data_IF_811989628731
#
_entry.id   IF_811989628731
#
_cell.length_a   1.000
_cell.length_b   1.000
_cell.length_c   1.000
_cell.angle_alpha   90.00
_cell.angle_beta   90.00
_cell.angle_gamma   90.00
#
_symmetry.space_group_name_H-M   'P 1'
#
loop_
_entity.id
_entity.type
_entity.pdbx_description
1 polymer ?
#
# COMPACT_ATOMS: atom_id res chain seq x y z
N UNK A 1 -34.90 9.51 18.78
CA UNK A 1 -34.95 10.52 17.82
C UNK A 1 -33.77 9.80 17.39
N UNK A 2 -33.44 9.74 15.91
CA UNK A 2 -32.41 8.83 14.80
C UNK A 2 -31.56 10.28 14.83
N UNK A 3 -30.43 10.23 14.94
CA UNK A 3 -29.79 11.08 14.83
C UNK A 3 -28.82 11.11 13.08
N UNK A 4 -28.80 11.71 12.30
CA UNK A 4 -28.28 11.94 10.96
C UNK A 4 -27.58 10.66 10.50
N UNK A 5 -28.40 10.23 9.50
CA UNK A 5 -27.81 9.45 8.85
C UNK A 5 -26.96 9.83 7.84
N UNK A 6 -25.52 9.42 8.14
CA UNK A 6 -24.16 9.25 7.69
C UNK A 6 -24.26 8.91 6.02
N UNK A 7 -24.83 9.79 5.50
CA UNK A 7 -24.98 9.20 3.87
C UNK A 7 -23.11 8.95 3.20
N UNK A 8 -22.52 7.96 3.22
CA UNK A 8 -21.34 7.77 2.52
C UNK A 8 -21.51 8.20 1.35
N UNK A 9 -21.06 9.05 0.77
CA UNK A 9 -20.67 9.27 -0.62
C UNK A 9 -19.28 8.41 -1.02
N UNK A 10 -20.17 7.85 -2.85
CA UNK A 10 -19.52 7.30 -2.92
C UNK A 10 -17.78 7.47 -3.07
N UNK A 11 -16.96 6.83 -3.07
CA UNK A 11 -15.62 6.74 -2.78
C UNK A 11 -15.16 6.98 -4.30
N UNK A 12 -14.99 8.62 -4.91
CA UNK A 12 -14.17 8.94 -6.19
C UNK A 12 -12.86 8.25 -6.01
N UNK A 13 -12.42 7.55 -7.15
CA UNK A 13 -11.04 7.35 -7.70
C UNK A 13 -9.94 7.97 -6.92
N UNK A 14 -10.07 9.29 -7.11
CA UNK A 14 -9.46 10.00 -6.26
C UNK A 14 -9.29 10.17 -4.97
N UNK A 15 -10.53 9.76 -4.55
CA UNK A 15 -10.38 9.61 -2.75
C UNK A 15 -9.21 8.24 -2.98
N UNK A 16 -9.97 7.53 -3.39
CA UNK A 16 -8.92 6.03 -3.41
C UNK A 16 -7.76 6.43 -3.57
N UNK A 17 -6.54 7.53 -4.47
CA UNK A 17 -5.85 7.40 -4.30
C UNK A 17 -5.27 8.44 -2.97
N UNK A 18 -6.02 9.55 -2.82
CA UNK A 18 -5.60 10.03 -1.19
C UNK A 18 -5.58 8.97 -0.14
N UNK A 19 -6.73 8.00 0.11
CA UNK A 19 -6.35 6.61 0.89
C UNK A 19 -5.13 6.25 0.77
N UNK A 20 -5.12 5.73 -0.72
CA UNK A 20 -3.28 4.81 -0.70
C UNK A 20 -2.37 5.46 -0.38
N UNK A 21 -2.41 6.65 -0.39
CA UNK A 21 -1.33 7.35 -0.20
C UNK A 21 -1.36 7.74 1.04
N UNK A 22 -2.26 7.52 2.24
CA UNK A 22 -2.12 7.90 3.23
C UNK A 22 -1.22 6.41 4.06
N UNK A 23 -1.54 4.94 3.48
CA UNK A 23 -1.91 3.85 4.01
C UNK A 23 -0.38 3.94 3.51
N UNK A 24 0.01 4.01 2.47
CA UNK A 24 1.70 3.66 2.11
C UNK A 24 2.53 4.44 3.02
N UNK A 25 2.33 5.95 3.26
CA UNK A 25 3.22 6.69 4.51
C UNK A 25 3.29 5.78 6.07
N UNK A 26 1.79 5.21 6.25
CA UNK A 26 1.95 4.56 7.78
C UNK A 26 2.78 3.68 7.27
N UNK A 27 2.92 3.03 6.41
CA UNK A 27 3.58 1.51 5.95
C UNK A 27 5.58 2.20 5.85
N UNK A 28 5.49 3.11 5.34
CA UNK A 28 6.91 3.67 5.34
C UNK A 28 7.53 3.80 6.50
N UNK A 29 6.38 4.73 7.71
CA UNK A 29 7.10 4.90 8.15
C UNK A 29 7.01 4.10 9.34
N UNK A 30 6.61 2.62 9.38
CA UNK A 30 6.20 1.38 10.20
C UNK A 30 8.17 0.65 9.90
N UNK A 31 7.82 1.14 8.67
CA UNK A 31 9.41 0.09 8.21
C UNK A 31 10.92 1.27 8.61
N UNK A 32 10.38 2.97 8.72
CA UNK A 32 11.59 3.25 8.76
C UNK A 32 11.78 3.45 10.39
N UNK A 33 11.21 3.22 11.10
CA UNK A 33 11.13 2.94 12.86
C UNK A 33 12.07 1.47 13.37
N UNK A 34 12.10 0.81 12.04
CA UNK A 34 12.88 -0.70 12.43
C UNK A 34 14.24 0.03 11.29
N UNK A 35 14.04 1.45 10.70
CA UNK A 35 15.65 1.35 10.25
C UNK A 35 15.72 0.90 8.35
N UNK A 36 14.40 0.75 8.17
CA UNK A 36 14.41 0.56 6.76
C UNK A 36 13.79 1.62 6.26
N UNK A 37 14.38 1.86 4.73
CA UNK A 37 13.26 3.04 4.03
C UNK A 37 12.96 2.39 2.95
N UNK A 38 11.77 3.05 2.72
CA UNK A 38 10.59 3.06 1.75
C UNK A 38 10.30 3.85 0.89
N UNK A 39 10.51 3.11 -0.85
CA UNK A 39 10.52 4.44 -1.27
C UNK A 39 9.48 3.36 -2.88
N UNK A 40 8.79 4.15 -3.51
CA UNK A 40 8.09 3.91 -4.59
C UNK A 40 7.94 4.98 -5.40
N UNK A 41 7.66 4.18 -6.99
CA UNK A 41 7.60 5.42 -7.83
C UNK A 41 5.76 5.57 -7.36
N UNK A 42 5.59 7.12 -8.68
CA UNK A 42 3.93 7.06 -8.37
C UNK A 42 2.85 6.67 -9.14
N UNK A 43 3.42 5.52 -10.06
CA UNK A 43 2.55 4.75 -10.45
C UNK A 43 1.98 3.72 -9.31
N UNK A 44 2.59 3.67 -8.64
CA UNK A 44 2.31 2.47 -7.80
C UNK A 44 1.03 2.60 -7.07
N UNK A 45 0.42 4.17 -6.80
CA UNK A 45 -0.80 4.58 -6.30
C UNK A 45 -1.64 4.58 -7.36
N UNK A 46 -1.59 4.20 -8.29
CA UNK A 46 -2.50 4.06 -9.74
C UNK A 46 -2.72 2.58 -9.36
N UNK A 47 -1.80 1.81 -9.74
CA UNK A 47 -1.94 0.29 -9.75
C UNK A 47 -2.71 -0.48 -8.50
N UNK A 48 -2.58 0.23 -7.18
CA UNK A 48 -2.94 -0.11 -5.95
C UNK A 48 -4.58 0.34 -6.49
N UNK A 49 -4.89 1.53 -6.39
CA UNK A 49 -6.79 1.59 -6.94
C UNK A 49 -7.09 1.14 -7.76
N UNK A 50 -6.19 0.77 -8.95
CA UNK A 50 -6.54 -0.21 -10.06
C UNK A 50 -7.66 -1.29 -9.44
N UNK A 51 -6.09 -2.19 -8.54
CA UNK A 51 -6.43 -3.15 -8.04
C UNK A 51 -7.88 -3.56 -7.37
N UNK A 52 -7.35 -2.04 -6.54
CA UNK A 52 -8.53 -1.96 -5.13
C UNK A 52 -9.86 -1.67 -5.76
N UNK A 53 -9.97 -1.25 -7.41
CA UNK A 53 -11.52 -1.11 -7.42
C UNK A 53 -12.56 -1.66 -7.50
N UNK A 54 -13.34 -2.33 -6.70
CA UNK A 54 -14.30 -3.46 -6.49
C UNK A 54 -15.40 -2.16 -6.56
N UNK A 55 -16.26 -2.06 -7.65
CA UNK A 55 -17.80 -1.57 -7.41
C UNK A 55 -18.81 -1.65 -6.50
N UNK A 56 -18.37 -3.00 -5.94
CA UNK A 56 -18.73 -3.71 -4.88
C UNK A 56 -18.92 -3.59 -3.74
N UNK A 57 -17.55 -3.35 -3.37
CA UNK A 57 -16.47 -3.37 -1.97
C UNK A 57 -16.10 -2.55 -1.44
N UNK A 58 -15.89 -0.74 -2.00
CA UNK A 58 -15.14 -0.01 -1.03
C UNK A 58 -13.90 0.04 -0.67
N UNK A 59 -13.32 1.04 0.08
CA UNK A 59 -12.11 1.04 -0.20
C UNK A 59 -11.10 0.00 1.10
N UNK A 60 -12.35 -1.26 1.48
CA UNK A 60 -11.71 -2.35 2.33
C UNK A 60 -11.21 -2.92 1.06
N UNK A 61 -10.85 -3.36 0.47
CA UNK A 61 -10.08 -4.09 -0.65
C UNK A 61 -8.53 -3.30 -0.96
N UNK A 62 -8.59 -2.12 -0.88
CA UNK A 62 -7.58 -1.27 -0.69
C UNK A 62 -6.91 -1.69 0.01
N UNK A 63 -6.55 -1.93 1.29
CA UNK A 63 -6.02 -2.16 2.60
C UNK A 63 -5.30 -3.80 2.17
N UNK A 64 -6.24 -5.14 2.07
CA UNK A 64 -5.94 -6.13 1.46
C UNK A 64 -5.08 -6.17 0.78
N UNK A 65 -5.32 -5.15 -0.50
CA UNK A 65 -4.34 -5.58 -1.85
C UNK A 65 -2.72 -4.62 -1.31
N UNK A 66 -2.71 -3.76 -0.11
CA UNK A 66 -1.37 -3.02 -0.06
C UNK A 66 -0.95 -4.44 0.57
N UNK A 67 -1.88 -4.65 1.72
CA UNK A 67 -1.14 -5.66 2.58
C UNK A 67 -0.36 -7.24 1.76
N UNK A 68 -1.05 -7.58 0.84
CA UNK A 68 -1.00 -8.62 0.00
C UNK A 68 0.12 -8.26 -0.89
N UNK A 69 0.48 -7.11 -1.85
CA UNK A 69 1.61 -6.81 -2.93
C UNK A 69 2.49 -6.32 -2.18
N UNK A 70 2.83 -5.78 -1.31
CA UNK A 70 3.27 -4.79 -0.20
C UNK A 70 3.79 -5.65 1.29
N UNK A 71 2.85 -5.38 2.09
CA UNK A 71 3.71 -5.66 3.71
C UNK A 71 3.76 -7.20 3.62
N UNK A 72 3.48 -8.37 3.07
CA UNK A 72 3.58 -9.36 2.80
C UNK A 72 5.31 -9.69 2.23
N UNK A 73 5.32 -9.24 0.81
CA UNK A 73 6.24 -9.85 0.64
C UNK A 73 7.78 -8.89 1.01
N UNK A 74 7.50 -8.02 1.70
CA UNK A 74 8.72 -6.83 2.11
C UNK A 74 8.82 -7.76 3.67
N UNK A 75 7.92 -8.25 4.38
CA UNK A 75 7.99 -9.07 5.82
C UNK A 75 9.04 -10.36 5.45
N UNK A 76 8.52 -10.90 4.64
CA UNK A 76 9.02 -12.43 3.85
C UNK A 76 10.66 -11.75 3.43
N UNK A 77 10.99 -10.77 2.71
CA UNK A 77 12.22 -10.23 2.72
C UNK A 77 12.85 -10.33 3.85
N UNK A 78 12.14 -9.41 4.39
CA UNK A 78 13.03 -9.18 5.69
C UNK A 78 13.62 -10.17 6.43
N UNK A 79 12.50 -11.18 6.88
CA UNK A 79 12.78 -12.13 7.73
C UNK A 79 13.98 -13.55 6.73
N UNK A 80 14.31 -13.42 5.78
CA UNK A 80 14.69 -14.06 4.80
C UNK A 80 16.43 -13.58 4.82
N UNK A 81 16.34 -12.34 4.88
CA UNK A 81 17.72 -11.45 4.68
C UNK A 81 18.45 -11.63 6.21
N UNK A 82 17.71 -11.81 7.39
CA UNK A 82 18.24 -12.54 8.52
C UNK A 82 19.84 -12.25 8.87
N UNK A 83 20.80 -12.68 7.89
CA UNK A 83 22.09 -12.44 7.84
C UNK A 83 22.63 -11.07 7.12
N UNK A 84 21.64 -10.86 6.09
CA UNK A 84 22.19 -9.35 5.48
C UNK A 84 20.68 -8.25 5.95
N UNK A 85 20.66 -7.47 6.83
CA UNK A 85 19.57 -6.86 7.08
C UNK A 85 19.60 -5.59 6.49
N UNK A 86 18.66 -5.28 5.57
CA UNK A 86 18.29 -4.81 4.51
C UNK A 86 17.58 -3.50 5.20
N UNK A 87 18.06 -2.43 4.26
CA UNK A 87 18.69 -0.86 4.49
C UNK A 87 17.56 0.03 3.85
N UNK A 88 17.20 -0.25 2.43
CA UNK A 88 16.54 0.24 1.22
C UNK A 88 15.27 -1.08 0.56
N UNK A 89 14.18 -0.19 0.47
CA UNK A 89 13.26 -0.87 -0.22
C UNK A 89 12.89 0.37 -1.26
N UNK A 90 12.83 -0.25 -2.35
CA UNK A 90 12.28 0.48 -3.32
C UNK A 90 11.53 -0.24 -4.44
N UNK A 91 10.03 -0.23 -4.51
CA UNK A 91 9.24 -0.20 -4.74
C UNK A 91 9.02 0.25 -6.37
N UNK A 92 8.94 -1.26 -7.16
CA UNK A 92 8.63 -0.40 -8.99
C UNK A 92 7.70 -1.04 -9.34
N UNK A 93 6.89 -0.58 -10.30
CA UNK A 93 5.74 -0.94 -10.96
C UNK A 93 6.24 -1.84 -12.50
N UNK A 94 5.91 -2.79 -12.46
CA UNK A 94 6.44 -3.35 -14.02
C UNK A 94 5.17 -4.00 -14.77
N UNK A 95 4.01 -2.97 -15.29
CA UNK A 95 2.51 -3.28 -15.89
C UNK A 95 1.82 -3.52 -14.95
N UNK A 96 1.55 -4.74 -14.57
CA UNK A 96 0.31 -5.16 -13.61
C UNK A 96 0.65 -6.02 -12.48
N UNK A 97 2.10 -5.89 -12.14
CA UNK A 97 3.19 -6.25 -11.21
C UNK A 97 3.78 -5.47 -10.23
N UNK A 98 4.29 -5.50 -8.76
CA UNK A 98 5.05 -4.85 -8.52
C UNK A 98 6.48 -5.37 -8.19
N UNK A 99 7.12 -5.49 -8.29
CA UNK A 99 8.77 -5.32 -8.03
C UNK A 99 9.59 -5.01 -6.67
N UNK A 100 9.81 -5.47 -6.05
CA UNK A 100 10.64 -5.19 -4.86
C UNK A 100 12.18 -4.85 -5.09
N UNK A 101 12.77 -4.10 -5.14
CA UNK A 101 14.46 -3.51 -5.82
C UNK A 101 14.92 -3.35 -4.16
N UNK A 102 15.50 -4.45 -3.24
CA UNK A 102 15.77 -4.59 -2.06
C UNK A 102 17.69 -4.06 -2.11
N UNK A 103 18.00 -3.44 -1.13
CA UNK A 103 19.45 -2.78 -1.03
C UNK A 103 20.04 -2.62 -0.17
#
# INVERSE_FOLDING_TARGET
RVDEIITFNHLTEENFLGIADIMLRDLQQSLLSRGVTLSWDDDLRRLLVKKAYSVTYGARNLRRTIQKELEDPISEAIIDSFEHPISAIRIRVEGETVKLDIT
#
